data_IF_349311000931
#
_entry.id   IF_349311000931
#
_cell.length_a   1.000
_cell.length_b   1.000
_cell.length_c   1.000
_cell.angle_alpha   90.00
_cell.angle_beta   90.00
_cell.angle_gamma   90.00
#
_symmetry.space_group_name_H-M   'P 1'
#
loop_
_entity.id
_entity.type
_entity.pdbx_description
1 polymer ?
#
# COMPACT_ATOMS: atom_id res chain seq x y z
N UNK A 1 7.75 26.97 20.12
CA UNK A 1 6.48 26.83 19.48
C UNK A 1 5.52 27.02 18.38
N UNK A 2 5.89 27.98 17.72
CA UNK A 2 5.56 28.23 16.44
C UNK A 2 5.84 27.18 15.32
N UNK A 3 6.35 26.35 15.40
CA UNK A 3 7.00 25.04 14.73
C UNK A 3 5.44 23.81 14.19
N UNK A 4 4.96 23.53 15.43
CA UNK A 4 4.41 23.12 15.83
C UNK A 4 3.00 23.51 15.16
N UNK A 5 2.61 24.54 15.25
CA UNK A 5 1.54 25.63 14.95
C UNK A 5 1.60 25.86 13.50
N UNK A 6 2.78 25.65 13.09
CA UNK A 6 2.91 25.46 11.04
C UNK A 6 2.16 24.37 10.70
N UNK A 7 2.88 23.49 11.00
CA UNK A 7 2.83 22.15 10.78
C UNK A 7 1.20 21.81 10.59
N UNK A 8 0.60 22.36 12.27
CA UNK A 8 -0.82 21.86 12.46
C UNK A 8 -1.88 23.10 11.20
N UNK A 9 -1.41 23.88 11.07
CA UNK A 9 -2.32 24.85 10.16
C UNK A 9 -1.54 24.52 8.37
N UNK A 10 -0.47 23.66 8.17
CA UNK A 10 -0.08 22.84 7.02
C UNK A 10 -1.20 21.92 6.66
N UNK A 11 -1.05 20.73 8.07
CA UNK A 11 -2.17 19.78 7.81
C UNK A 11 -3.41 20.64 7.41
N UNK A 12 -3.67 21.20 8.62
CA UNK A 12 -5.56 21.78 8.13
C UNK A 12 -5.92 21.98 6.95
N UNK A 13 -5.08 23.35 6.05
CA UNK A 13 -4.75 23.41 4.54
C UNK A 13 -4.99 22.05 3.71
N UNK A 14 -3.95 20.88 3.50
CA UNK A 14 -4.00 20.10 3.11
C UNK A 14 -5.46 19.10 3.31
N UNK A 15 -5.88 18.95 4.29
CA UNK A 15 -6.96 17.97 5.12
C UNK A 15 -8.30 19.09 4.64
N UNK A 16 -8.32 20.57 3.90
CA UNK A 16 -9.17 20.84 3.61
C UNK A 16 -9.27 20.83 1.96
N UNK A 17 -8.18 20.75 1.30
CA UNK A 17 -8.25 20.28 -0.21
C UNK A 17 -8.48 19.05 -0.82
N UNK A 18 -8.53 18.23 0.41
CA UNK A 18 -8.49 16.99 -0.05
C UNK A 18 -10.39 17.06 0.51
N UNK A 19 -10.72 17.46 1.10
CA UNK A 19 -12.91 17.57 2.00
C UNK A 19 -13.17 18.34 0.89
N UNK A 20 -12.85 19.47 0.09
CA UNK A 20 -13.00 20.00 -0.76
C UNK A 20 -13.14 19.54 -1.89
N UNK A 21 -12.12 18.75 -2.36
CA UNK A 21 -12.58 17.82 -3.92
C UNK A 21 -12.53 16.16 -3.47
N UNK A 22 -14.15 15.53 -3.27
CA UNK A 22 -14.70 14.33 -3.19
C UNK A 22 -13.86 13.23 -4.27
N UNK A 23 -13.24 13.98 -5.32
CA UNK A 23 -12.47 12.73 -6.06
C UNK A 23 -11.05 12.30 -5.58
N UNK A 24 -10.75 13.02 -4.64
CA UNK A 24 -9.48 12.12 -4.36
C UNK A 24 -10.16 10.86 -3.21
N UNK A 25 -11.34 11.42 -2.57
CA UNK A 25 -11.74 9.85 -1.51
C UNK A 25 -12.00 8.71 -2.05
N UNK A 26 -12.36 8.58 -3.67
CA UNK A 26 -13.21 7.89 -4.50
C UNK A 26 -11.27 6.64 -4.34
N UNK A 27 -10.54 7.03 -4.56
CA UNK A 27 -9.13 6.76 -4.58
C UNK A 27 -9.02 5.48 -3.60
N UNK A 28 -9.09 5.98 -2.29
CA UNK A 28 -9.43 4.69 -1.53
C UNK A 28 -10.03 3.81 -0.98
N UNK A 29 -11.72 4.19 -1.59
CA UNK A 29 -12.74 3.68 -1.38
C UNK A 29 -12.46 2.44 -2.47
N UNK A 30 -12.25 2.84 -3.55
CA UNK A 30 -11.77 1.40 -4.74
C UNK A 30 -10.96 1.03 -4.64
N UNK A 31 -9.72 1.42 -4.07
CA UNK A 31 -8.41 0.75 -3.70
C UNK A 31 -8.99 -0.20 -2.48
N UNK A 32 -9.97 -0.40 -1.60
CA UNK A 32 -10.34 -1.14 -0.67
C UNK A 32 -11.11 -2.08 -1.26
N UNK A 33 -12.25 -1.79 -2.00
CA UNK A 33 -13.13 -2.54 -2.43
C UNK A 33 -12.93 -3.48 -3.47
N UNK A 34 -11.47 -3.29 -4.27
CA UNK A 34 -10.64 -4.05 -5.46
C UNK A 34 -9.50 -4.97 -4.42
N UNK A 35 -9.19 -4.54 -3.23
CA UNK A 35 -8.30 -5.28 -2.31
C UNK A 35 -9.07 -6.38 -1.56
N UNK A 36 -10.18 -6.01 -1.63
CA UNK A 36 -11.31 -6.54 -0.95
C UNK A 36 -11.74 -7.91 -1.51
N UNK A 37 -11.99 -7.55 -2.89
CA UNK A 37 -12.56 -8.78 -3.78
C UNK A 37 -10.92 -9.60 -4.52
N UNK A 38 -9.86 -9.24 -4.87
CA UNK A 38 -8.44 -9.69 -4.62
C UNK A 38 -8.23 -10.73 -3.58
N UNK A 39 -8.48 -10.60 -2.53
CA UNK A 39 -8.89 -11.30 -1.00
C UNK A 39 -9.34 -12.23 -1.01
N UNK A 40 -10.72 -12.43 -1.61
CA UNK A 40 -11.71 -13.12 -1.64
C UNK A 40 -11.20 -14.34 -2.47
N UNK A 41 -10.68 -13.65 -3.83
CA UNK A 41 -10.77 -14.58 -4.90
C UNK A 41 -9.56 -15.54 -4.73
N UNK A 42 -7.82 -14.24 -4.00
CA UNK A 42 -6.72 -15.59 -4.45
C UNK A 42 -6.52 -16.08 -3.11
N UNK A 43 -6.87 -15.33 -1.48
CA UNK A 43 -6.64 -16.27 -0.20
C UNK A 43 -7.42 -17.26 -0.37
N UNK A 44 -9.04 -16.81 -0.33
CA UNK A 44 -10.34 -17.95 -0.45
C UNK A 44 -9.88 -19.07 -1.22
N UNK A 45 -9.43 -18.48 -2.11
CA UNK A 45 -8.99 -19.99 -3.74
C UNK A 45 -7.93 -20.24 -3.36
N UNK A 46 -7.32 -19.85 -2.44
CA UNK A 46 -5.56 -20.98 -2.13
C UNK A 46 -6.29 -21.65 -0.77
N UNK A 47 -7.58 -21.00 -0.12
CA UNK A 47 -7.65 -22.18 1.32
C UNK A 47 -8.68 -23.47 0.59
N UNK A 48 -9.23 -22.79 -0.65
CA UNK A 48 -10.07 -24.14 -1.00
C UNK A 48 -9.12 -24.74 -1.39
N UNK A 49 -8.06 -24.43 -2.48
CA UNK A 49 -6.98 -25.85 -3.32
C UNK A 49 -6.00 -26.53 -2.12
N UNK A 50 -5.63 -25.83 -1.16
CA UNK A 50 -4.93 -26.42 0.23
C UNK A 50 -5.97 -27.48 0.91
N UNK A 51 -7.19 -27.16 0.79
CA UNK A 51 -8.06 -27.65 1.33
C UNK A 51 -8.50 -29.54 0.55
N UNK A 52 -8.29 -29.13 -1.17
CA UNK A 52 -8.58 -29.92 -1.80
C UNK A 52 -7.61 -30.84 -2.28
N UNK A 53 -6.35 -30.63 -1.70
CA UNK A 53 -5.28 -30.77 -2.19
C UNK A 53 -4.48 -31.67 -0.77
N UNK A 54 -4.98 -31.30 0.39
CA UNK A 54 -4.49 -31.80 2.06
C UNK A 54 -2.87 -31.52 1.83
N UNK A 55 -2.99 -30.06 1.54
CA UNK A 55 -1.22 -29.60 1.37
C UNK A 55 -1.19 -28.15 1.12
N UNK A 56 -0.99 -27.53 2.86
CA UNK A 56 -0.45 -26.11 2.59
C UNK A 56 0.26 -25.56 1.69
N UNK A 57 1.36 -26.08 0.71
CA UNK A 57 1.91 -26.39 -0.39
C UNK A 57 0.98 -25.72 -1.42
N UNK A 58 -0.08 -26.19 -1.52
CA UNK A 58 -0.51 -26.12 -2.95
C UNK A 58 -1.58 -25.05 -2.95
N UNK A 59 -1.64 -23.87 -2.06
CA UNK A 59 -2.36 -22.90 -1.95
C UNK A 59 -0.80 -21.65 -2.14
N UNK A 60 0.28 -21.80 -1.96
CA UNK A 60 1.18 -20.99 -2.14
C UNK A 60 1.42 -20.03 -3.34
N UNK A 61 1.23 -20.65 -4.38
CA UNK A 61 1.31 -19.78 -6.07
C UNK A 61 0.39 -19.10 -5.59
N UNK A 62 -1.22 -19.16 -5.54
CA UNK A 62 -1.99 -17.93 -5.25
C UNK A 62 -2.11 -17.58 -4.20
N UNK A 63 -1.87 -17.78 -2.54
CA UNK A 63 -0.81 -16.51 -1.84
C UNK A 63 0.22 -15.55 -2.25
N UNK A 64 0.92 -16.09 -2.89
CA UNK A 64 1.83 -15.00 -3.86
C UNK A 64 1.58 -14.31 -4.41
N UNK A 65 0.38 -14.68 -5.97
CA UNK A 65 -0.08 -14.15 -6.46
C UNK A 65 -1.20 -12.97 -5.87
N UNK A 66 -1.64 -13.24 -5.19
CA UNK A 66 -2.79 -12.48 -4.46
C UNK A 66 -2.76 -11.14 -4.04
N UNK A 67 -1.07 -11.73 -2.72
CA UNK A 67 -0.35 -10.70 -2.01
C UNK A 67 0.60 -9.65 -3.26
N UNK A 68 0.91 -9.69 -4.09
CA UNK A 68 1.71 -9.42 -5.18
C UNK A 68 0.29 -8.39 -5.87
N UNK A 69 -0.79 -8.84 -6.11
CA UNK A 69 -1.38 -7.82 -6.50
C UNK A 69 -2.01 -7.06 -5.84
N UNK A 70 -2.60 -7.38 -4.70
CA UNK A 70 -2.94 -6.68 -3.21
C UNK A 70 -1.86 -5.05 -3.31
N UNK A 71 -0.10 -5.64 -3.42
CA UNK A 71 0.29 -4.46 -3.64
C UNK A 71 0.64 -3.46 -5.00
N UNK A 72 0.07 -4.33 -5.63
CA UNK A 72 -0.13 -3.43 -6.71
C UNK A 72 -0.87 -2.69 -6.80
N UNK A 73 -2.83 -2.95 -6.62
CA UNK A 73 -3.72 -1.79 -6.10
C UNK A 73 -3.31 -0.91 -5.19
N UNK A 74 -2.50 -1.44 -4.40
CA UNK A 74 -2.27 -0.45 -3.35
C UNK A 74 -1.37 1.01 -4.09
N UNK A 75 -0.03 0.59 -4.62
CA UNK A 75 0.40 1.13 -5.34
C UNK A 75 -0.34 2.42 -6.71
N UNK A 76 -0.86 1.34 -7.05
CA UNK A 76 -1.59 2.00 -8.70
C UNK A 76 -2.58 2.88 -7.79
N UNK A 77 -3.45 3.22 -7.06
CA UNK A 77 -4.23 4.04 -6.24
C UNK A 77 -3.50 4.69 -5.34
N UNK A 78 -2.35 4.67 -4.85
CA UNK A 78 -0.93 6.17 -4.44
C UNK A 78 -1.31 6.86 -5.15
N UNK A 79 -0.81 6.32 -6.16
CA UNK A 79 -0.08 7.11 -7.63
C UNK A 79 -0.95 7.64 -8.47
N UNK A 80 -2.65 6.86 -8.52
CA UNK A 80 -3.38 7.82 -8.99
C UNK A 80 -4.42 9.24 -7.88
N UNK A 81 -4.04 8.69 -6.95
CA UNK A 81 -4.18 9.76 -5.48
C UNK A 81 -3.17 10.94 -5.53
N UNK A 82 -1.78 10.46 -5.50
CA UNK A 82 -0.69 11.48 -5.29
C UNK A 82 -0.83 12.56 -6.65
N UNK A 83 -0.85 12.01 -8.15
CA UNK A 83 -1.83 12.88 -9.43
C UNK A 83 -2.23 13.48 -9.19
N UNK A 84 -3.41 13.16 -8.40
CA UNK A 84 -4.95 14.12 -8.69
C UNK A 84 -4.46 14.56 -7.33
N UNK A 85 -3.79 14.69 -6.32
CA UNK A 85 -3.92 15.49 -5.15
C UNK A 85 -2.51 16.89 -5.55
N UNK A 86 -1.33 16.16 -6.36
CA UNK A 86 -0.73 17.70 -7.07
C UNK A 86 -1.69 18.68 -7.63
N UNK A 87 -2.63 17.63 -8.52
CA UNK A 87 -3.64 18.76 -9.21
C UNK A 87 -4.46 19.82 -8.21
N UNK A 88 -4.58 18.80 -7.54
CA UNK A 88 -5.78 20.12 -6.81
C UNK A 88 -5.42 20.57 -5.84
N UNK A 89 -4.07 21.02 -5.29
CA UNK A 89 -3.29 21.68 -4.63
C UNK A 89 -2.65 23.04 -5.70
N UNK A 90 -2.67 22.64 -6.74
CA UNK A 90 -2.49 24.14 -7.65
C UNK A 90 -3.45 24.24 -8.04
N UNK A 91 -4.91 23.86 -7.91
CA UNK A 91 -5.82 25.13 -8.14
C UNK A 91 -7.24 24.65 -9.22
N UNK A 92 -6.62 23.48 -9.57
CA UNK A 92 -6.86 22.85 -10.86
C UNK A 92 -8.69 21.77 -10.86
N UNK A 93 -9.28 21.63 -11.18
CA UNK A 93 -10.30 20.56 -10.91
C UNK A 93 -10.17 19.41 -11.78
N UNK A 94 -10.32 18.49 -10.34
CA UNK A 94 -9.77 16.81 -10.80
C UNK A 94 -11.10 16.04 -10.94
N UNK A 95 -10.47 14.74 -11.62
CA UNK A 95 -11.69 13.73 -11.83
C UNK A 95 -11.21 12.60 -11.56
N UNK A 96 -11.52 11.44 -11.17
CA UNK A 96 -11.05 9.90 -10.74
C UNK A 96 -10.89 9.33 -11.74
N UNK A 97 -11.02 9.52 -13.01
CA UNK A 97 -10.59 9.38 -14.44
C UNK A 97 -9.46 10.05 -14.34
N UNK A 98 -8.95 10.96 -14.46
CA UNK A 98 -7.50 11.73 -14.74
C UNK A 98 -6.73 10.98 -14.15
N UNK A 99 -7.02 10.77 -13.11
CA UNK A 99 -6.01 10.05 -11.63
C UNK A 99 -5.66 8.54 -12.15
N UNK A 100 -6.58 7.68 -12.78
CA UNK A 100 -6.24 5.86 -12.95
C UNK A 100 -5.84 6.29 -14.26
N UNK A 101 -5.64 7.09 -15.64
CA UNK A 101 -5.14 7.72 -16.48
C UNK A 101 -4.08 8.10 -16.08
N UNK A 102 -3.27 8.86 -15.48
CA UNK A 102 -1.99 8.82 -14.71
C UNK A 102 -1.73 8.06 -14.70
N UNK A 103 -2.18 6.65 -13.72
CA UNK A 103 -1.71 5.50 -12.96
C UNK A 103 -1.08 4.71 -13.84
N UNK A 104 -1.77 4.35 -15.18
CA UNK A 104 -1.79 3.73 -16.32
C UNK A 104 -0.84 3.55 -17.24
N UNK A 105 -0.69 5.09 -16.88
CA UNK A 105 0.73 5.87 -17.71
C UNK A 105 2.16 4.97 -17.34
N UNK A 106 1.94 4.75 -15.64
CA UNK A 106 3.37 4.54 -15.13
C UNK A 106 3.23 3.02 -14.64
N UNK A 107 2.51 1.79 -15.23
CA UNK A 107 2.16 0.71 -15.20
C UNK A 107 3.19 -0.53 -15.14
N UNK A 108 4.08 -0.19 -15.85
CA UNK A 108 5.29 -0.88 -15.68
C UNK A 108 6.15 -0.07 -14.31
N UNK A 109 6.61 0.73 -13.99
CA UNK A 109 6.82 0.95 -12.77
C UNK A 109 6.38 0.52 -11.67
N UNK A 110 4.95 0.77 -11.74
CA UNK A 110 3.48 -0.09 -10.63
C UNK A 110 4.44 -1.14 -10.60
N UNK A 111 3.87 -1.77 -11.45
CA UNK A 111 4.66 -3.49 -11.47
C UNK A 111 5.86 -4.20 -10.28
N UNK A 112 7.31 -2.88 -11.11
CA UNK A 112 8.15 -3.88 -10.77
C UNK A 112 8.64 -3.09 -9.69
N UNK A 113 8.19 -1.61 -9.07
CA UNK A 113 7.86 -0.95 -7.96
C UNK A 113 6.94 -1.81 -6.45
N UNK A 114 6.02 -2.60 -7.24
CA UNK A 114 4.64 -3.86 -6.45
C UNK A 114 6.00 -5.21 -6.21
N UNK A 115 6.93 -5.67 -7.23
CA UNK A 115 7.95 -6.75 -6.93
C UNK A 115 8.78 -6.57 -5.44
N UNK A 116 9.50 -5.07 -5.66
CA UNK A 116 10.43 -4.58 -4.99
C UNK A 116 9.91 -4.86 -3.21
N UNK A 117 8.41 -3.73 -3.13
CA UNK A 117 7.58 -3.70 -1.97
C UNK A 117 7.33 -4.92 -1.60
N UNK A 118 7.42 -6.02 -2.30
CA UNK A 118 6.69 -7.53 -1.22
C UNK A 118 7.48 -8.04 -1.57
N UNK A 119 9.10 -7.94 -1.91
CA UNK A 119 9.91 -8.77 -1.69
C UNK A 119 10.48 -8.74 -0.27
N UNK A 120 10.35 -7.05 -0.13
CA UNK A 120 10.81 -6.19 1.30
C UNK A 120 10.19 -6.59 2.08
N UNK A 121 8.83 -6.48 2.08
CA UNK A 121 7.48 -7.19 3.04
C UNK A 121 7.79 -8.29 3.58
N UNK A 122 8.32 -9.20 2.41
CA UNK A 122 8.53 -10.88 2.96
C UNK A 122 9.73 -10.58 3.75
N UNK A 123 11.12 -10.03 3.28
CA UNK A 123 12.02 -10.27 3.98
C UNK A 123 11.84 -9.73 5.48
N UNK A 124 10.73 -8.65 6.12
CA UNK A 124 10.47 -8.60 6.76
C UNK A 124 9.47 -8.68 7.73
N UNK A 125 8.94 -9.62 7.07
CA UNK A 125 8.00 -10.76 7.61
C UNK A 125 8.89 -12.16 7.94
N UNK A 126 10.09 -12.26 7.40
CA UNK A 126 10.63 -13.68 7.68
C UNK A 126 11.84 -13.45 9.00
N UNK A 127 12.03 -11.89 9.05
CA UNK A 127 12.72 -11.32 10.07
C UNK A 127 11.96 -11.37 11.50
N UNK A 128 10.84 -10.76 11.35
CA UNK A 128 9.71 -11.18 12.01
C UNK A 128 9.46 -12.08 12.75
N UNK A 129 9.68 -13.39 11.89
CA UNK A 129 8.80 -14.83 12.68
C UNK A 129 11.02 -15.07 12.82
N UNK A 130 11.71 -14.73 12.83
CA UNK A 130 12.82 -15.72 13.52
C UNK A 130 13.00 -14.60 14.74
N UNK A 131 13.03 -13.38 14.87
CA UNK A 131 12.63 -12.70 16.01
C UNK A 131 11.50 -13.26 16.86
N UNK A 132 10.39 -13.23 17.17
CA UNK A 132 9.26 -14.38 17.56
C UNK A 132 9.51 -15.27 18.19
N UNK A 133 10.19 -16.74 17.74
CA UNK A 133 11.06 -17.63 18.29
C UNK A 133 11.88 -17.00 19.28
N UNK A 134 12.56 -16.00 19.71
CA UNK A 134 13.97 -15.75 20.20
C UNK A 134 12.89 -14.45 21.20
N UNK A 135 12.54 -13.50 21.07
CA UNK A 135 11.93 -12.65 21.82
C UNK A 135 10.54 -12.70 21.94
N UNK A 136 9.39 -13.37 21.87
CA UNK A 136 8.00 -14.09 21.90
C UNK A 136 7.46 -12.36 21.14
N UNK A 137 5.68 -12.68 21.06
CA UNK A 137 5.08 -12.38 19.92
C UNK A 137 4.78 -10.71 19.95
N UNK A 138 5.00 -10.28 21.42
CA UNK A 138 4.82 -8.64 22.07
C UNK A 138 6.01 -8.24 20.89
N UNK A 139 6.85 -8.53 21.41
CA UNK A 139 7.98 -8.39 20.89
C UNK A 139 8.70 -8.04 19.07
N UNK A 140 8.13 -8.95 18.76
CA UNK A 140 8.17 -9.49 17.35
C UNK A 140 7.58 -8.35 16.63
N UNK A 141 6.09 -8.03 17.20
CA UNK A 141 5.28 -6.93 16.41
C UNK A 141 5.46 -6.16 16.58
N UNK A 142 6.40 -5.11 17.92
CA UNK A 142 6.73 -3.95 18.07
C UNK A 142 8.03 -3.83 16.91
N UNK A 143 8.81 -5.04 17.21
CA UNK A 143 10.38 -4.70 15.85
C UNK A 143 9.58 -4.64 14.79
N UNK A 144 9.06 -5.79 14.35
CA UNK A 144 7.98 -5.64 13.28
C UNK A 144 7.54 -4.38 12.39
N UNK A 145 6.75 -3.44 13.50
CA UNK A 145 6.37 -2.49 12.91
C UNK A 145 7.20 -1.29 13.01
N UNK A 146 8.23 -1.38 13.46
CA UNK A 146 9.25 -0.39 13.31
C UNK A 146 10.58 -1.20 12.10
N UNK A 147 10.36 -1.92 12.40
CA UNK A 147 11.54 -2.06 10.63
C UNK A 147 10.08 -1.41 9.30
N UNK A 148 8.86 -2.11 9.85
CA UNK A 148 7.86 -1.80 8.45
C UNK A 148 7.84 -0.14 8.47
N UNK A 149 8.14 0.54 9.42
CA UNK A 149 8.29 1.88 9.76
C UNK A 149 9.74 2.39 9.52
N UNK A 150 11.00 2.02 9.53
CA UNK A 150 12.35 2.14 8.86
C UNK A 150 12.04 1.67 7.21
N UNK A 151 11.34 1.11 6.98
CA UNK A 151 11.27 1.09 5.25
C UNK A 151 10.58 1.73 4.29
N UNK A 152 9.19 2.40 5.25
CA UNK A 152 8.79 3.60 5.13
C UNK A 152 9.46 4.67 5.11
N UNK A 153 10.40 5.02 5.51
CA UNK A 153 11.48 6.25 6.05
C UNK A 153 12.52 6.16 4.55
N UNK A 154 12.64 4.78 5.05
CA UNK A 154 14.10 4.85 3.57
C UNK A 154 13.84 5.26 2.48
N UNK A 155 12.85 4.31 2.18
CA UNK A 155 11.86 4.51 0.82
C UNK A 155 11.64 6.16 0.40
N UNK A 156 11.42 6.39 1.28
CA UNK A 156 11.14 8.12 1.03
C UNK A 156 12.64 8.91 1.03
N UNK A 157 13.34 8.31 1.90
CA UNK A 157 14.87 8.95 1.38
C UNK A 157 15.48 8.54 0.14
N UNK A 158 15.60 7.25 0.21
CA UNK A 158 15.80 6.71 -1.49
C UNK A 158 15.44 7.28 -2.81
N UNK A 159 13.76 7.79 -2.51
CA UNK A 159 12.83 8.13 -3.71
C UNK A 159 13.91 9.47 -4.28
N UNK A 160 15.06 9.52 -5.13
CA UNK A 160 15.33 10.79 -5.80
C UNK A 160 14.31 11.81 -6.54
N UNK A 161 14.08 13.14 -5.78
CA UNK A 161 13.36 13.70 -5.92
C UNK A 161 13.55 14.40 -7.42
#
# INVERSE_FOLDING_TARGET
MNRFKRGWQLSKQSWAVVKADKSLLAFPVISVVAAIVTMIIFFGGGIGIAAAANSAWAALPLVIIGAYLLTVIGIFSAVALASCATEALEGRSTTVGQGFTAARGRMKLIFAWAAVALSVGLLISILQSLLEEVAGSLASAILGGLASFAWAVATFFVIPI
#
